data_IF_258438731103
#
_entry.id   IF_258438731103
#
_cell.length_a   1.000
_cell.length_b   1.000
_cell.length_c   1.000
_cell.angle_alpha   90.00
_cell.angle_beta   90.00
_cell.angle_gamma   90.00
#
_symmetry.space_group_name_H-M   'P 1'
#
loop_
_entity.id
_entity.type
_entity.pdbx_description
1 polymer ?
#
# COMPACT_ATOMS: atom_id res chain seq x y z
N UNK A 1 -11.98 -58.85 -10.92
CA UNK A 1 -12.18 -57.42 -9.96
C UNK A 1 -10.12 -56.90 -9.76
N UNK A 2 -9.58 -57.53 -10.53
CA UNK A 2 -7.85 -56.93 -10.58
C UNK A 2 -8.00 -55.38 -11.41
N UNK A 3 -8.49 -55.80 -12.81
CA UNK A 3 -8.74 -54.26 -13.29
C UNK A 3 -9.13 -53.59 -12.89
N UNK A 4 -10.71 -53.34 -12.94
CA UNK A 4 -10.75 -52.12 -11.67
C UNK A 4 -10.32 -51.50 -10.63
N UNK A 5 -9.54 -51.92 -9.89
CA UNK A 5 -8.55 -51.44 -9.34
C UNK A 5 -7.26 -50.64 -9.86
N UNK A 6 -7.13 -51.39 -10.81
CA UNK A 6 -5.84 -50.44 -11.72
C UNK A 6 -7.10 -49.18 -12.49
N UNK A 7 -7.96 -49.06 -12.51
CA UNK A 7 -8.78 -48.50 -13.06
C UNK A 7 -8.63 -46.87 -12.16
N UNK A 8 -9.21 -47.47 -11.01
CA UNK A 8 -10.01 -46.52 -10.50
C UNK A 8 -8.10 -45.81 -9.40
N UNK A 9 -7.20 -46.51 -9.63
CA UNK A 9 -5.97 -46.18 -9.03
C UNK A 9 -5.21 -44.79 -10.14
N UNK A 10 -5.81 -45.52 -11.63
CA UNK A 10 -5.53 -44.42 -12.54
C UNK A 10 -5.90 -43.23 -12.59
N UNK A 11 -7.65 -43.48 -12.35
CA UNK A 11 -8.27 -41.88 -12.12
C UNK A 11 -7.66 -41.02 -10.89
N UNK A 12 -7.78 -41.81 -9.59
CA UNK A 12 -6.98 -41.14 -8.96
C UNK A 12 -5.71 -40.00 -9.14
N UNK A 13 -4.86 -40.85 -9.76
CA UNK A 13 -3.67 -40.00 -10.53
C UNK A 13 -3.83 -39.43 -11.21
N UNK A 14 -4.80 -39.24 -12.33
CA UNK A 14 -5.14 -38.06 -13.29
C UNK A 14 -5.68 -36.49 -12.40
N UNK A 15 -6.40 -37.17 -11.20
CA UNK A 15 -7.30 -35.72 -10.48
C UNK A 15 -6.13 -35.06 -9.56
N UNK A 16 -5.16 -36.39 -9.00
CA UNK A 16 -4.07 -35.30 -8.33
C UNK A 16 -2.97 -34.64 -9.02
N UNK A 17 -3.15 -34.46 -10.62
CA UNK A 17 -2.08 -34.01 -11.88
C UNK A 17 -2.92 -32.80 -11.65
N UNK A 18 -4.33 -32.46 -11.62
CA UNK A 18 -4.47 -31.01 -11.84
C UNK A 18 -4.16 -30.23 -10.11
N UNK A 19 -3.21 -30.15 -9.82
CA UNK A 19 -2.58 -28.89 -9.31
C UNK A 19 -2.70 -27.67 -10.06
N UNK A 20 -3.40 -27.19 -9.24
CA UNK A 20 -4.05 -25.75 -9.59
C UNK A 20 -2.87 -25.14 -10.03
N UNK A 21 -1.96 -24.53 -10.36
CA UNK A 21 -1.13 -23.19 -10.14
C UNK A 21 -1.85 -22.52 -9.97
N UNK A 22 -2.06 -22.22 -8.55
CA UNK A 22 -2.35 -20.50 -8.34
C UNK A 22 -1.69 -19.45 -9.09
N UNK A 23 -2.00 -19.11 -10.03
CA UNK A 23 -1.99 -18.15 -10.69
C UNK A 23 -0.94 -16.94 -9.72
N UNK A 24 -0.12 -16.68 -9.65
CA UNK A 24 0.77 -16.00 -8.49
C UNK A 24 -0.33 -14.68 -8.74
N UNK A 25 -0.79 -14.26 -8.24
CA UNK A 25 -1.27 -12.72 -8.45
C UNK A 25 -0.06 -11.76 -8.85
N UNK A 26 1.49 -11.66 -8.09
CA UNK A 26 2.48 -11.04 -8.11
C UNK A 26 3.27 -11.01 -9.55
N UNK A 27 2.75 -12.03 -10.23
CA UNK A 27 3.15 -11.92 -11.88
C UNK A 27 2.70 -10.90 -12.68
N UNK A 28 1.33 -10.84 -12.42
CA UNK A 28 1.00 -9.58 -13.61
C UNK A 28 0.90 -8.24 -12.91
N UNK A 29 1.68 -7.67 -12.11
CA UNK A 29 1.33 -6.77 -11.30
C UNK A 29 2.75 -5.67 -11.57
N UNK A 30 3.03 -4.66 -12.33
CA UNK A 30 4.02 -4.19 -12.68
C UNK A 30 4.42 -2.83 -12.19
N UNK A 31 4.05 -3.50 -10.64
CA UNK A 31 4.57 -2.01 -9.66
C UNK A 31 6.09 -1.32 -9.76
N UNK A 32 5.74 -0.10 -9.52
CA UNK A 32 6.81 0.63 -9.88
C UNK A 32 7.24 1.26 -8.44
N UNK A 33 8.28 1.29 -7.68
CA UNK A 33 8.69 1.82 -6.93
C UNK A 33 8.14 3.26 -6.62
N UNK A 34 7.50 3.69 -4.75
CA UNK A 34 7.09 4.77 -4.74
C UNK A 34 8.03 5.77 -4.64
N UNK A 35 9.65 5.90 -5.16
CA UNK A 35 9.97 7.22 -4.67
C UNK A 35 11.47 6.70 -6.09
N UNK A 36 11.66 7.90 -6.90
CA UNK A 36 12.84 7.87 -7.39
C UNK A 36 14.15 8.54 -7.15
N UNK A 37 14.41 7.54 -5.97
CA UNK A 37 15.62 7.38 -5.45
C UNK A 37 16.12 5.82 -5.27
N UNK A 38 17.51 5.80 -5.32
CA UNK A 38 17.99 4.34 -4.97
C UNK A 38 17.17 3.54 -3.36
N UNK A 39 16.45 2.45 -3.27
CA UNK A 39 15.75 2.00 -2.66
C UNK A 39 17.06 1.43 -1.66
N UNK A 40 16.73 2.18 -0.42
CA UNK A 40 17.87 1.79 0.72
C UNK A 40 16.32 1.30 2.18
N UNK A 41 16.44 0.65 2.63
CA UNK A 41 16.05 -0.04 3.57
C UNK A 41 16.51 0.32 4.90
N UNK A 42 15.32 0.73 5.51
CA UNK A 42 15.98 1.13 7.01
C UNK A 42 15.28 0.31 7.94
N UNK A 43 13.84 -0.18 7.93
CA UNK A 43 13.16 -1.36 8.57
C UNK A 43 12.38 -2.07 7.60
N UNK A 44 12.32 -3.51 7.34
CA UNK A 44 11.79 -4.40 7.00
C UNK A 44 10.47 -4.89 7.23
N UNK A 45 9.51 -5.44 6.44
CA UNK A 45 8.15 -6.27 6.92
C UNK A 45 8.38 -7.27 7.67
N UNK A 46 7.51 -7.84 8.74
CA UNK A 46 8.22 -8.32 9.93
C UNK A 46 8.85 -8.37 10.91
N UNK A 47 9.85 -7.04 11.05
CA UNK A 47 10.35 -6.53 11.78
C UNK A 47 9.86 -6.50 13.22
N UNK A 48 10.17 -7.48 14.05
CA UNK A 48 10.17 -6.69 15.83
C UNK A 48 10.54 -5.45 16.50
N UNK A 49 9.02 -4.42 16.12
CA UNK A 49 9.06 -3.20 17.46
C UNK A 49 8.86 -3.48 18.76
N UNK A 50 9.02 -2.17 19.39
CA UNK A 50 8.48 -2.26 21.02
C UNK A 50 7.32 -3.15 21.58
N UNK A 51 6.27 -3.10 20.58
CA UNK A 51 4.68 -3.51 20.86
C UNK A 51 3.87 -4.09 19.70
N UNK A 52 4.76 -3.91 18.81
CA UNK A 52 3.79 -5.01 17.42
C UNK A 52 5.10 -5.53 16.69
N UNK A 53 4.69 -6.01 15.38
CA UNK A 53 5.25 -6.15 14.16
C UNK A 53 5.46 -5.07 13.51
N UNK A 54 6.39 -4.72 12.60
CA UNK A 54 6.33 -4.05 11.49
C UNK A 54 5.18 -4.48 9.86
N UNK A 55 4.10 -3.46 9.30
CA UNK A 55 3.42 -3.79 8.86
C UNK A 55 3.84 -3.31 7.57
N UNK A 56 5.02 -3.02 7.51
CA UNK A 56 5.30 -2.53 5.71
C UNK A 56 6.94 -2.46 6.04
N UNK A 57 7.79 -1.50 5.09
CA UNK A 57 8.87 -1.03 4.73
C UNK A 57 9.27 0.12 4.86
N UNK A 58 10.07 0.15 5.73
CA UNK A 58 11.06 2.10 5.69
C UNK A 58 11.62 2.41 4.80
N UNK A 59 11.59 2.72 3.76
CA UNK A 59 12.61 3.33 2.77
C UNK A 59 13.52 4.97 2.96
N UNK A 60 14.28 4.68 3.25
CA UNK A 60 15.55 5.68 3.52
C UNK A 60 15.59 6.90 2.27
N UNK A 61 14.75 7.86 2.90
CA UNK A 61 14.83 9.30 2.25
C UNK A 61 16.24 10.40 2.22
N UNK A 62 17.33 9.50 2.82
CA UNK A 62 18.38 10.11 2.34
C UNK A 62 18.33 11.20 3.66
N UNK A 63 17.93 10.94 4.45
CA UNK A 63 17.56 11.48 5.71
C UNK A 63 16.97 13.14 5.99
N UNK A 64 16.27 13.48 5.01
CA UNK A 64 15.41 14.40 4.29
C UNK A 64 13.64 14.32 4.21
N UNK A 65 12.98 15.55 4.41
CA UNK A 65 11.49 14.97 4.16
C UNK A 65 11.79 15.56 2.80
N UNK A 66 10.21 15.75 2.51
CA UNK A 66 9.60 16.09 0.82
C UNK A 66 10.42 15.24 -0.20
N UNK A 67 10.69 14.34 -0.52
CA UNK A 67 11.31 13.28 -1.45
C UNK A 67 9.66 13.17 -2.21
N UNK A 68 9.39 13.12 -3.67
CA UNK A 68 8.09 13.30 -4.28
C UNK A 68 7.56 11.04 -3.85
N UNK A 69 6.32 11.08 -3.50
CA UNK A 69 5.43 9.98 -3.26
C UNK A 69 5.16 9.57 -4.25
N UNK A 70 4.82 8.19 -5.11
CA UNK A 70 4.62 7.96 -6.09
C UNK A 70 3.36 7.35 -5.60
N UNK A 71 2.77 7.33 -6.62
CA UNK A 71 1.49 5.99 -7.35
C UNK A 71 2.11 4.92 -7.64
N UNK A 72 2.24 3.65 -6.96
CA UNK A 72 3.10 2.19 -7.70
C UNK A 72 2.47 2.03 -8.71
N UNK A 73 1.08 1.83 -8.92
CA UNK A 73 0.40 1.59 -9.51
C UNK A 73 -1.36 2.28 -10.26
N UNK A 74 -2.05 2.03 -11.16
CA UNK A 74 -2.93 2.99 -11.43
C UNK A 74 -4.02 2.76 -10.39
N UNK A 75 -4.92 3.81 -9.85
CA UNK A 75 -6.24 3.05 -8.64
C UNK A 75 -6.74 4.30 -7.84
N UNK A 76 -7.83 4.58 -7.03
CA UNK A 76 -7.51 5.63 -6.89
C UNK A 76 -7.80 5.81 -5.25
N UNK A 77 -8.12 6.71 -4.55
CA UNK A 77 -7.65 7.09 -3.13
C UNK A 77 -9.08 6.99 -2.42
N UNK A 78 -8.84 5.36 -1.56
CA UNK A 78 -9.99 5.06 -1.02
C UNK A 78 -9.93 5.28 0.02
N UNK A 79 -9.18 5.71 0.71
CA UNK A 79 -8.80 6.23 2.45
C UNK A 79 -7.76 7.34 2.40
N UNK A 80 -8.15 8.03 3.12
CA UNK A 80 -6.78 9.94 4.00
C UNK A 80 -7.06 9.56 5.12
N UNK A 81 -6.06 9.60 5.97
CA UNK A 81 -5.78 9.66 7.38
C UNK A 81 -4.97 11.04 7.39
N UNK A 82 -5.11 11.70 8.83
CA UNK A 82 -4.47 12.72 9.76
C UNK A 82 -4.31 12.03 10.98
N UNK A 83 -3.27 12.45 11.75
CA UNK A 83 -3.46 12.37 12.99
C UNK A 83 -1.99 12.79 13.51
N UNK A 84 -2.18 12.66 14.98
CA UNK A 84 -1.18 13.10 15.52
C UNK A 84 -0.01 12.06 16.23
N UNK A 85 -0.39 10.42 15.70
CA UNK A 85 0.09 9.70 16.22
C UNK A 85 0.00 8.27 15.20
N UNK A 86 0.73 7.23 15.33
CA UNK A 86 0.36 6.44 14.61
C UNK A 86 1.48 6.78 12.92
N UNK A 87 0.72 6.19 11.94
CA UNK A 87 1.05 6.61 10.67
C UNK A 87 0.80 8.37 10.14
N UNK A 88 0.59 9.11 10.99
CA UNK A 88 0.73 10.70 10.89
C UNK A 88 -0.32 10.83 9.94
N UNK A 89 -0.11 11.43 8.76
CA UNK A 89 -0.43 11.93 7.63
C UNK A 89 -0.55 10.08 6.69
N UNK A 90 -1.46 9.54 6.46
CA UNK A 90 -1.27 8.20 5.68
C UNK A 90 -2.12 8.53 4.51
N UNK A 91 -1.97 7.94 3.34
CA UNK A 91 -2.63 7.85 1.97
C UNK A 91 -2.98 6.25 1.94
N UNK A 92 -3.88 5.88 1.44
CA UNK A 92 -4.15 4.45 1.00
C UNK A 92 -5.15 4.60 -0.35
N UNK A 93 -4.32 3.73 -1.73
CA UNK A 93 -5.10 3.60 -2.58
C UNK A 93 -5.48 1.94 -3.13
N UNK A 94 -6.47 1.92 -3.54
CA UNK A 94 -6.54 0.95 -4.47
C UNK A 94 -6.67 0.56 -5.69
N UNK A 95 -5.99 -0.40 -5.72
CA UNK A 95 -5.56 -0.66 -7.31
C UNK A 95 -6.98 -2.03 -8.05
N UNK A 96 -6.51 -1.71 -9.54
CA UNK A 96 -8.05 -2.20 -9.70
C UNK A 96 -8.06 -4.48 -10.05
N UNK A 97 -6.57 -4.37 -9.11
CA UNK A 97 -6.62 -6.10 -8.89
C UNK A 97 -6.99 -6.32 -7.36
N UNK A 98 -7.73 -5.25 -6.99
CA UNK A 98 -7.84 -5.44 -5.38
C UNK A 98 -6.59 -5.01 -4.27
N UNK A 99 -5.94 -4.91 -4.69
CA UNK A 99 -4.94 -4.37 -3.71
C UNK A 99 -4.58 -2.88 -3.33
N UNK A 100 -4.09 -2.92 -2.17
CA UNK A 100 -4.19 -1.61 -1.33
C UNK A 100 -2.93 -1.31 -0.75
N UNK A 101 -2.12 -0.46 -1.78
CA UNK A 101 -1.32 0.22 -1.47
C UNK A 101 -1.20 1.90 0.06
N UNK A 102 -0.66 1.40 0.88
CA UNK A 102 -0.34 2.36 2.47
C UNK A 102 0.74 3.07 2.49
N UNK A 103 0.76 4.66 2.31
CA UNK A 103 2.00 5.29 2.02
C UNK A 103 2.00 6.39 3.61
N UNK A 104 2.29 6.06 4.54
CA UNK A 104 2.48 6.46 5.50
C UNK A 104 3.90 7.84 6.34
N UNK A 105 3.56 8.52 7.48
CA UNK A 105 4.70 9.38 7.75
C UNK A 105 4.64 10.52 7.05
N UNK A 106 4.01 11.09 5.68
CA UNK A 106 4.06 11.89 4.88
C UNK A 106 4.10 12.99 5.13
N UNK A 107 4.93 13.95 4.97
CA UNK A 107 4.75 15.61 5.31
C UNK A 107 3.66 16.42 4.68
N UNK A 108 2.88 16.09 3.36
CA UNK A 108 1.46 16.24 2.80
C UNK A 108 1.24 15.76 1.82
N UNK A 109 0.33 16.06 1.32
CA UNK A 109 -0.73 15.07 -0.25
C UNK A 109 -0.26 16.35 -1.44
N UNK A 110 -0.24 15.95 -2.41
CA UNK A 110 -0.33 16.78 -3.62
C UNK A 110 -1.61 17.50 -3.55
N UNK A 111 -1.24 18.73 -4.35
CA UNK A 111 -2.60 19.82 -4.25
C UNK A 111 -3.59 19.63 -4.12
N UNK A 112 -4.29 18.31 -4.69
CA UNK A 112 -5.73 17.71 -5.22
C UNK A 112 -6.36 16.99 -3.82
N UNK A 113 -5.27 16.40 -3.83
CA UNK A 113 -5.56 15.69 -2.02
C UNK A 113 -5.76 16.51 -0.78
N UNK A 114 -4.57 17.81 -0.69
CA UNK A 114 -4.55 18.34 0.23
C UNK A 114 -5.76 19.52 0.44
N UNK A 115 -6.19 19.78 -0.76
CA UNK A 115 -7.38 20.15 -0.58
C UNK A 115 -8.44 20.09 -0.28
N UNK A 116 -8.90 18.89 -0.59
CA UNK A 116 -9.90 18.20 0.26
C UNK A 116 -9.46 17.61 1.52
N UNK A 117 -8.79 17.26 2.06
CA UNK A 117 -8.21 17.18 3.16
C UNK A 117 -8.60 18.20 4.40
N UNK A 118 -8.12 19.53 3.54
CA UNK A 118 -8.14 21.02 4.35
C UNK A 118 -9.43 21.70 4.67
N UNK A 119 -10.17 20.99 3.38
CA UNK A 119 -12.06 21.40 3.45
C UNK A 119 -12.53 20.82 4.32
N UNK A 120 -11.97 19.55 4.90
CA UNK A 120 -12.47 18.34 5.62
C UNK A 120 -12.29 18.80 6.95
N UNK A 121 -10.83 19.47 7.28
CA UNK A 121 -10.28 20.16 8.47
C UNK A 121 -11.20 21.09 9.17
N UNK A 122 -11.39 21.95 8.44
CA UNK A 122 -12.59 23.01 8.86
C UNK A 122 -13.51 22.99 8.35
N UNK A 123 -14.32 22.18 7.96
CA UNK A 123 -15.58 21.08 8.06
C UNK A 123 -16.06 20.97 9.56
N UNK A 124 -15.15 20.26 9.79
CA UNK A 124 -15.17 19.55 11.05
C UNK A 124 -14.38 20.29 12.59
N UNK A 125 -13.76 21.37 11.91
CA UNK A 125 -12.93 22.10 12.74
C UNK A 125 -11.64 21.28 14.13
N UNK A 126 -11.15 19.95 13.13
CA UNK A 126 -10.71 19.35 13.80
C UNK A 126 -9.21 18.92 12.64
N UNK A 127 -7.90 19.19 13.39
CA UNK A 127 -6.76 18.67 13.14
C UNK A 127 -6.96 17.46 12.15
N UNK A 128 -7.24 16.27 12.88
CA UNK A 128 -7.28 15.24 12.83
C UNK A 128 -8.68 14.85 11.74
N UNK A 129 -8.62 14.18 10.79
CA UNK A 129 -9.81 13.75 10.34
C UNK A 129 -9.62 12.22 9.43
N UNK A 130 -10.03 11.56 9.35
CA UNK A 130 -10.14 10.39 8.50
C UNK A 130 -11.53 10.22 7.80
N UNK A 131 -11.12 10.36 6.44
CA UNK A 131 -12.07 10.22 5.11
C UNK A 131 -11.73 8.87 4.56
N UNK A 132 -12.97 8.51 3.68
CA UNK A 132 -12.77 7.02 3.00
C UNK A 132 -13.60 7.98 1.17
N UNK A 133 -13.71 7.54 0.40
CA UNK A 133 -13.71 7.62 -0.86
C UNK A 133 -14.42 6.49 -1.82
N UNK A 134 -15.43 6.98 -2.47
CA UNK A 134 -16.00 5.45 -3.46
C UNK A 134 -14.52 5.57 -4.47
N UNK A 135 -14.75 4.32 -5.44
CA UNK A 135 -14.40 4.16 -6.82
C UNK A 135 -14.57 5.26 -7.45
N UNK A 136 -13.53 5.50 -8.28
CA UNK A 136 -13.55 6.70 -8.80
C UNK A 136 -13.74 8.35 -8.63
N UNK A 137 -13.75 8.76 -7.43
CA UNK A 137 -13.69 9.88 -6.70
C UNK A 137 -12.80 10.57 -6.88
N UNK A 138 -11.35 9.59 -6.11
CA UNK A 138 -10.47 10.14 -6.48
C UNK A 138 -9.09 9.30 -7.15
N UNK A 139 -9.64 9.65 -8.65
CA UNK A 139 -8.57 9.02 -9.03
C UNK A 139 -6.86 9.12 -9.01
N UNK A 140 -5.95 7.96 -9.19
CA UNK A 140 -4.51 8.48 -9.13
C UNK A 140 -4.06 7.81 -10.43
N UNK A 141 -3.07 7.62 -11.05
CA UNK A 141 -1.99 7.30 -11.96
C UNK A 141 -0.84 6.65 -11.42
N UNK A 142 -0.75 5.35 -11.92
CA UNK A 142 1.14 4.96 -12.17
C UNK A 142 2.07 5.86 -11.98
N UNK A 143 2.72 6.47 -10.99
CA UNK A 143 3.74 7.50 -11.10
C UNK A 143 3.46 8.46 -11.10
N UNK A 144 1.98 8.77 -10.55
CA UNK A 144 1.43 10.20 -10.15
C UNK A 144 2.27 10.69 -8.91
N UNK A 145 2.63 12.01 -8.85
CA UNK A 145 3.01 12.50 -7.38
C UNK A 145 1.62 12.50 -6.44
N UNK A 146 1.75 11.27 -5.82
CA UNK A 146 0.24 11.35 -4.61
C UNK A 146 1.03 12.56 -3.59
N UNK A 147 2.05 12.19 -2.64
CA UNK A 147 2.57 13.35 -1.18
C UNK A 147 3.95 13.50 -1.90
N UNK A 148 4.26 14.01 -0.68
CA UNK A 148 5.41 14.03 -0.27
C UNK A 148 6.53 13.31 1.27
N UNK A 149 7.11 12.77 0.97
CA UNK A 149 7.72 12.48 1.96
C UNK A 149 8.17 12.90 2.94
N UNK A 150 7.74 12.15 4.69
CA UNK A 150 7.47 13.05 5.63
C UNK A 150 8.07 12.31 6.96
N UNK A 151 7.40 12.66 8.28
CA UNK A 151 8.48 12.49 9.93
C UNK A 151 7.17 12.21 10.67
N UNK A 152 5.90 12.33 10.13
CA UNK A 152 4.65 13.07 10.68
C UNK A 152 4.19 11.57 11.42
N UNK A 153 3.37 11.41 12.72
CA UNK A 153 3.00 10.38 13.46
C UNK A 153 3.71 10.36 14.70
N UNK A 154 4.19 8.97 14.76
CA UNK A 154 4.65 8.47 15.45
C UNK A 154 6.44 7.73 15.27
N UNK A 155 6.68 8.62 14.07
CA UNK A 155 7.96 8.47 13.55
C UNK A 155 9.01 9.08 13.90
N UNK A 156 10.10 7.93 14.10
CA UNK A 156 11.45 8.78 14.92
C UNK A 156 12.56 9.39 13.51
N UNK A 157 12.42 9.53 12.60
CA UNK A 157 13.04 10.06 11.68
C UNK A 157 12.69 9.85 10.09
N UNK A 158 12.48 11.00 9.29
CA UNK A 158 12.45 10.75 7.84
C UNK A 158 13.12 9.50 7.02
N UNK A 159 11.87 8.62 6.83
CA UNK A 159 11.88 7.61 5.92
C UNK A 159 10.92 7.24 5.09
#
# INVERSE_FOLDING_TARGET
MTHLKYFLVLLAFIFCAHSYSQDNPFEKNDFIPPVDIPIYLSGTFGELRGNHFHTGIDIKTQGSVGKPILAIEDGWVSRIKVSTSGYGKALYITHPDGYLSVYGHLQMFNDTIQKVVVEKQYEKESFEVQLFFEKDELPVRKGQVVAMSGNTGSSIGPH
#
